data_IF_922596575129
#
_entry.id   IF_922596575129
#
_cell.length_a   1.000
_cell.length_b   1.000
_cell.length_c   1.000
_cell.angle_alpha   90.00
_cell.angle_beta   90.00
_cell.angle_gamma   90.00
#
_symmetry.space_group_name_H-M   'P 1'
#
loop_
_entity.id
_entity.type
_entity.pdbx_description
1 polymer ?
#
# COMPACT_ATOMS: atom_id res chain seq x y z
N UNK A 1 -7.54 -0.80 76.52
CA UNK A 1 -8.89 -0.54 75.43
C UNK A 1 -8.53 -1.75 74.28
N UNK A 2 -9.38 -2.29 74.25
CA UNK A 2 -9.33 -3.49 72.66
C UNK A 2 -10.46 -3.19 71.91
N UNK A 3 -9.75 -2.82 70.98
CA UNK A 3 -10.66 -2.53 69.21
C UNK A 3 -11.15 -3.60 68.86
N UNK A 4 -12.34 -4.14 69.33
CA UNK A 4 -12.65 -5.38 68.69
C UNK A 4 -13.20 -5.21 67.36
N UNK A 5 -12.74 -5.71 66.87
CA UNK A 5 -13.50 -5.80 64.95
C UNK A 5 -14.63 -6.43 64.68
N UNK A 6 -15.68 -5.86 63.94
CA UNK A 6 -17.00 -6.95 63.59
C UNK A 6 -16.46 -7.49 62.87
N UNK A 7 -16.89 -9.13 62.89
CA UNK A 7 -17.73 -9.95 62.34
C UNK A 7 -17.56 -9.94 60.99
N UNK A 8 -17.03 -9.35 60.09
CA UNK A 8 -17.37 -9.90 58.48
C UNK A 8 -18.30 -10.85 58.01
N UNK A 9 -19.83 -10.37 57.45
CA UNK A 9 -20.76 -11.83 57.30
C UNK A 9 -20.22 -12.58 56.25
N UNK A 10 -20.18 -14.38 56.18
CA UNK A 10 -19.62 -15.40 55.68
C UNK A 10 -20.42 -15.15 53.86
N UNK A 11 -20.75 -14.58 53.37
CA UNK A 11 -21.27 -14.13 52.35
C UNK A 11 -20.27 -13.13 51.35
N UNK A 12 -19.64 -12.39 51.64
CA UNK A 12 -18.99 -11.73 51.28
C UNK A 12 -17.55 -12.29 50.36
N UNK A 13 -17.29 -13.79 51.19
CA UNK A 13 -16.45 -14.18 49.93
C UNK A 13 -16.57 -14.88 48.81
N UNK A 14 -18.20 -15.26 49.07
CA UNK A 14 -18.55 -15.39 47.81
C UNK A 14 -18.98 -14.47 46.64
N UNK A 15 -18.79 -13.51 46.89
CA UNK A 15 -18.77 -12.30 45.81
C UNK A 15 -17.01 -12.30 45.49
N UNK A 16 -16.41 -12.12 46.47
CA UNK A 16 -14.84 -11.95 46.16
C UNK A 16 -14.51 -13.33 45.18
N UNK A 17 -15.05 -14.51 45.42
CA UNK A 17 -14.71 -15.46 44.66
C UNK A 17 -15.30 -15.87 43.29
N UNK A 18 -16.23 -14.52 43.19
CA UNK A 18 -17.21 -14.40 41.20
C UNK A 18 -16.00 -13.69 40.78
N UNK A 19 -15.46 -12.85 41.26
CA UNK A 19 -14.76 -11.82 40.68
C UNK A 19 -13.16 -12.00 40.32
N UNK A 20 -12.66 -13.07 40.20
CA UNK A 20 -11.48 -13.17 40.06
C UNK A 20 -11.12 -14.31 39.03
N UNK A 21 -12.14 -14.62 37.95
CA UNK A 21 -11.74 -15.05 36.49
C UNK A 21 -12.46 -14.52 35.10
N UNK A 22 -11.86 -12.75 35.31
CA UNK A 22 -11.70 -12.47 34.30
C UNK A 22 -10.19 -12.34 33.69
N UNK A 23 -9.64 -13.24 32.75
CA UNK A 23 -8.43 -13.32 32.21
C UNK A 23 -8.55 -12.15 30.96
N UNK A 24 -8.03 -11.63 31.53
CA UNK A 24 -7.82 -10.31 30.31
C UNK A 24 -6.63 -10.49 29.14
N UNK A 25 -7.59 -11.55 28.09
CA UNK A 25 -7.01 -11.94 26.71
C UNK A 25 -6.69 -10.62 26.19
N UNK A 26 -5.05 -10.59 25.67
CA UNK A 26 -4.75 -9.50 24.52
C UNK A 26 -4.85 -9.54 23.44
N UNK A 27 -6.04 -9.63 22.13
CA UNK A 27 -6.19 -9.63 21.14
C UNK A 27 -5.70 -9.08 20.27
N UNK A 28 -4.46 -9.46 19.41
CA UNK A 28 -3.85 -9.17 18.19
C UNK A 28 -4.48 -9.21 16.92
N UNK A 29 -4.84 -7.86 16.31
CA UNK A 29 -5.47 -8.44 15.49
C UNK A 29 -4.98 -8.86 14.04
N UNK A 30 -5.22 -9.44 13.04
CA UNK A 30 -4.98 -10.43 12.04
C UNK A 30 -4.00 -9.87 11.17
N UNK A 31 -3.11 -9.57 10.91
CA UNK A 31 -1.62 -9.32 9.91
C UNK A 31 -2.86 -8.84 8.69
N UNK A 32 -2.71 -7.80 8.21
CA UNK A 32 -3.35 -7.26 6.70
C UNK A 32 -2.69 -6.00 6.03
N UNK A 33 -3.09 -6.24 4.93
CA UNK A 33 -2.18 -4.50 4.14
C UNK A 33 -2.82 -3.51 4.74
N UNK A 34 -2.41 -2.37 5.15
CA UNK A 34 -3.18 -1.19 5.83
C UNK A 34 -3.39 -0.22 4.67
N UNK A 35 -2.79 -0.26 3.45
CA UNK A 35 -2.33 0.57 2.52
C UNK A 35 -3.67 -0.15 1.08
N UNK A 36 -3.56 -1.34 1.54
CA UNK A 36 -4.51 -1.97 0.51
C UNK A 36 -6.12 -1.11 -0.33
N UNK A 37 -6.91 -0.94 -1.05
CA UNK A 37 -7.42 -0.41 -1.36
C UNK A 37 -7.70 1.41 -0.66
N UNK A 38 -6.16 2.08 -0.11
CA UNK A 38 -6.48 3.46 0.03
C UNK A 38 -6.17 4.43 -0.30
N UNK A 39 -6.81 5.34 0.03
CA UNK A 39 -6.15 6.36 -1.07
C UNK A 39 -4.99 7.12 -1.17
N UNK A 40 -4.02 6.86 -2.53
CA UNK A 40 -3.01 7.18 -3.07
C UNK A 40 -2.84 8.21 -3.73
N UNK A 41 -1.94 8.91 -3.83
CA UNK A 41 -1.47 10.24 -4.52
C UNK A 41 -0.06 10.53 -4.83
N UNK A 42 0.46 10.81 -6.39
CA UNK A 42 1.47 10.49 -6.69
C UNK A 42 1.98 11.88 -7.30
N UNK A 43 3.07 12.55 -7.49
CA UNK A 43 3.50 13.80 -7.51
C UNK A 43 3.53 14.02 -9.22
N UNK A 44 3.70 12.28 -9.95
CA UNK A 44 4.14 12.28 -11.20
C UNK A 44 3.61 11.00 -11.44
N UNK A 45 2.77 10.93 -12.87
CA UNK A 45 2.94 9.40 -13.41
C UNK A 45 3.10 9.09 -14.37
N UNK A 46 3.76 8.32 -15.40
CA UNK A 46 3.44 8.90 -17.25
C UNK A 46 2.49 8.78 -17.40
N UNK A 47 2.76 9.42 -18.99
CA UNK A 47 1.50 9.59 -19.32
C UNK A 47 0.64 10.88 -19.13
N UNK A 48 0.42 11.05 -17.81
CA UNK A 48 0.14 12.45 -17.72
C UNK A 48 0.60 13.79 -18.15
N UNK A 49 0.06 14.88 -18.39
CA UNK A 49 0.83 16.02 -18.55
C UNK A 49 1.20 16.54 -20.22
N UNK A 50 1.06 14.89 -20.82
CA UNK A 50 1.72 14.95 -22.14
C UNK A 50 0.84 15.17 -22.81
N UNK A 51 0.90 15.41 -24.29
CA UNK A 51 -0.26 15.19 -25.19
C UNK A 51 -0.04 14.45 -26.19
N UNK A 52 0.66 13.50 -26.12
CA UNK A 52 1.08 12.29 -26.98
C UNK A 52 1.05 10.74 -25.80
N UNK A 53 1.18 9.92 -26.13
CA UNK A 53 1.60 8.90 -25.45
C UNK A 53 2.91 8.47 -25.27
N UNK A 54 3.67 8.68 -23.65
CA UNK A 54 4.60 8.86 -23.36
C UNK A 54 5.62 7.56 -23.63
N UNK A 55 6.98 7.43 -24.29
CA UNK A 55 7.63 6.09 -24.61
C UNK A 55 8.80 6.09 -23.24
N UNK A 56 8.47 4.85 -23.21
CA UNK A 56 9.11 4.18 -21.96
C UNK A 56 10.00 2.87 -22.24
N UNK A 57 11.46 2.75 -21.94
CA UNK A 57 12.19 1.56 -22.10
C UNK A 57 12.29 1.12 -21.09
N UNK A 58 12.60 -0.35 -21.48
CA UNK A 58 12.97 -1.12 -19.99
C UNK A 58 14.34 -1.74 -20.30
N UNK A 59 15.82 -1.28 -19.21
CA UNK A 59 16.78 -1.41 -19.33
C UNK A 59 17.26 -3.27 -19.39
N UNK A 60 16.70 -3.74 -19.09
CA UNK A 60 16.79 -4.80 -19.26
C UNK A 60 16.51 -5.27 -20.74
N UNK A 61 17.90 -5.38 -21.63
CA UNK A 61 17.80 -5.31 -23.00
C UNK A 61 16.22 -6.35 -23.06
N UNK A 62 15.95 -6.27 -24.53
CA UNK A 62 14.92 -7.30 -25.34
C UNK A 62 15.66 -8.36 -25.35
N UNK A 63 14.43 -9.57 -24.64
CA UNK A 63 14.88 -10.70 -24.39
C UNK A 63 14.21 -11.20 -26.44
N UNK A 64 14.81 -12.43 -26.54
CA UNK A 64 14.12 -13.22 -27.90
C UNK A 64 12.81 -13.90 -28.01
N UNK A 65 12.18 -13.31 -26.47
CA UNK A 65 10.73 -13.95 -26.57
C UNK A 65 9.86 -12.20 -26.93
N UNK A 66 10.49 -11.15 -26.57
CA UNK A 66 9.44 -10.35 -26.88
C UNK A 66 9.34 -9.86 -28.22
N UNK A 67 8.19 -9.53 -28.44
CA UNK A 67 7.90 -8.96 -30.41
C UNK A 67 8.56 -8.05 -30.55
N UNK A 68 9.23 -8.25 -32.05
CA UNK A 68 9.86 -7.66 -32.16
C UNK A 68 9.92 -5.82 -32.87
N UNK A 69 8.67 -5.28 -32.71
CA UNK A 69 7.86 -4.55 -32.95
C UNK A 69 8.16 -3.08 -31.87
N UNK A 70 8.10 -3.99 -30.23
CA UNK A 70 8.40 -2.93 -29.64
C UNK A 70 10.27 -2.71 -28.73
N UNK A 71 11.12 -3.26 -29.75
CA UNK A 71 12.75 -3.52 -29.44
C UNK A 71 12.80 -1.89 -30.55
N UNK A 72 13.44 -1.01 -29.66
CA UNK A 72 14.61 -0.14 -30.12
C UNK A 72 15.58 -0.16 -29.78
N UNK A 73 16.66 0.01 -30.49
CA UNK A 73 18.21 0.25 -29.71
C UNK A 73 18.40 -0.95 -29.08
N UNK A 74 17.93 -2.46 -29.20
CA UNK A 74 18.45 -3.91 -28.66
C UNK A 74 17.58 -3.50 -27.04
N UNK A 75 16.95 -2.61 -26.79
CA UNK A 75 16.05 -2.59 -25.45
C UNK A 75 14.70 -2.51 -26.00
N UNK A 76 13.60 -3.36 -25.21
CA UNK A 76 12.15 -3.01 -24.93
C UNK A 76 11.86 -1.87 -24.74
N UNK A 77 10.92 -1.12 -25.58
CA UNK A 77 10.30 -0.04 -25.23
C UNK A 77 8.82 0.17 -25.38
N UNK A 78 7.97 0.70 -25.17
CA UNK A 78 6.46 1.09 -24.92
C UNK A 78 6.00 2.00 -24.51
N UNK A 79 4.30 2.16 -24.59
CA UNK A 79 4.02 3.45 -24.30
C UNK A 79 3.06 3.54 -23.11
N UNK A 80 3.45 4.75 -22.64
CA UNK A 80 2.36 4.90 -21.33
C UNK A 80 1.33 6.01 -21.88
N UNK A 81 0.15 5.11 -21.72
CA UNK A 81 -1.01 6.51 -22.18
C UNK A 81 -2.34 6.18 -21.24
N UNK A 82 -2.69 7.25 -20.20
CA UNK A 82 -3.93 7.36 -19.51
C UNK A 82 -5.31 7.04 -20.06
N UNK A 83 -5.38 6.59 -20.95
CA UNK A 83 -6.41 7.14 -22.29
C UNK A 83 -6.84 5.18 -22.20
N UNK A 84 -5.75 4.43 -22.13
CA UNK A 84 -5.75 3.06 -22.87
C UNK A 84 -5.88 2.20 -21.35
N UNK A 85 -6.65 1.18 -21.13
CA UNK A 85 -6.64 0.67 -19.64
C UNK A 85 -5.68 -0.48 -20.01
N UNK A 86 -4.67 -1.13 -20.90
CA UNK A 86 -3.56 -1.64 -20.98
C UNK A 86 -2.17 -0.83 -21.28
N UNK A 87 -2.37 0.11 -21.43
CA UNK A 87 -1.40 1.21 -21.46
C UNK A 87 -1.29 2.31 -19.87
N UNK A 88 -2.44 2.43 -19.16
CA UNK A 88 -2.18 3.22 -18.40
C UNK A 88 -1.66 2.79 -17.46
N UNK A 89 -0.69 3.58 -16.70
CA UNK A 89 -0.05 3.39 -14.92
C UNK A 89 -0.26 3.99 -13.94
N UNK A 90 -1.87 4.43 -13.34
CA UNK A 90 -1.83 5.40 -12.43
C UNK A 90 -1.96 4.99 -11.00
N UNK A 91 -1.55 5.99 -9.92
CA UNK A 91 -1.32 5.52 -8.51
C UNK A 91 -1.83 4.55 -7.95
N UNK A 92 -3.22 4.36 -8.21
CA UNK A 92 -4.17 3.23 -7.43
C UNK A 92 -3.35 2.11 -8.26
N UNK A 93 -3.23 1.95 -9.01
CA UNK A 93 -2.78 0.35 -9.54
C UNK A 93 -1.25 -0.05 -8.49
N UNK A 94 -0.72 0.82 -7.69
CA UNK A 94 0.15 0.09 -6.43
C UNK A 94 -0.45 -0.31 -5.31
N UNK A 95 -1.87 -0.53 -5.10
CA UNK A 95 -2.43 -0.68 -3.93
C UNK A 95 -3.58 -1.33 -4.41
N UNK A 96 -3.95 -1.89 -5.30
CA UNK A 96 -5.33 -2.25 -5.41
C UNK A 96 -5.16 -3.73 -5.56
N UNK A 97 -4.33 -4.37 -5.21
CA UNK A 97 -3.99 -5.73 -4.89
C UNK A 97 -4.24 -6.70 -6.27
N UNK A 98 -4.52 -5.88 -7.08
CA UNK A 98 -3.88 -6.44 -8.38
C UNK A 98 -2.10 -6.74 -9.18
N UNK A 99 -2.37 -7.94 -10.20
CA UNK A 99 -1.15 -7.62 -10.54
C UNK A 99 -0.57 -6.43 -11.51
N UNK A 100 -1.63 -5.14 -11.85
CA UNK A 100 -1.34 -4.05 -12.14
C UNK A 100 0.30 -3.22 -11.56
N UNK A 101 0.62 -2.24 -11.84
CA UNK A 101 2.02 -1.33 -12.00
C UNK A 101 1.20 0.08 -11.38
N UNK A 102 1.62 0.72 -11.07
CA UNK A 102 1.92 2.31 -11.01
C UNK A 102 3.07 2.17 -11.71
N UNK A 103 3.32 3.69 -12.64
CA UNK A 103 4.48 3.63 -13.11
C UNK A 103 4.76 5.56 -13.19
N UNK A 104 6.32 5.45 -12.78
CA UNK A 104 6.60 7.22 -12.56
C UNK A 104 6.98 7.21 -14.20
N UNK A 105 7.16 8.99 -14.77
CA UNK A 105 7.54 10.03 -15.66
C UNK A 105 9.25 8.76 -16.16
N UNK A 106 9.57 9.02 -17.28
CA UNK A 106 10.58 8.24 -17.35
C UNK A 106 11.87 9.41 -17.49
N UNK A 107 13.00 9.14 -16.94
CA UNK A 107 14.04 10.49 -17.09
C UNK A 107 14.29 10.99 -18.54
N UNK A 108 13.87 10.40 -19.48
CA UNK A 108 13.65 10.92 -20.82
C UNK A 108 13.10 12.22 -21.09
N UNK A 109 12.10 12.68 -20.04
CA UNK A 109 11.58 13.87 -20.33
C UNK A 109 11.87 14.75 -19.17
N UNK A 110 12.87 14.52 -18.25
CA UNK A 110 13.51 15.60 -17.57
C UNK A 110 14.02 15.28 -16.28
N UNK A 111 14.39 15.76 -15.34
CA UNK A 111 15.98 15.44 -14.73
C UNK A 111 14.43 15.85 -13.53
N UNK A 112 13.35 16.31 -13.09
CA UNK A 112 12.36 16.66 -12.20
C UNK A 112 12.22 15.43 -11.67
N UNK A 113 12.35 14.93 -12.86
CA UNK A 113 11.47 12.83 -12.46
C UNK A 113 12.23 12.20 -12.10
N UNK A 114 13.53 12.81 -11.44
CA UNK A 114 14.23 11.90 -10.68
C UNK A 114 14.35 11.18 -9.17
N UNK A 115 12.82 12.29 -8.74
CA UNK A 115 12.82 12.15 -7.40
C UNK A 115 10.96 12.48 -7.25
N UNK A 116 10.04 11.64 -7.12
CA UNK A 116 8.49 11.46 -7.24
C UNK A 116 8.33 11.01 -5.53
N UNK A 117 7.25 11.62 -5.26
CA UNK A 117 7.09 11.44 -4.02
C UNK A 117 5.47 10.84 -4.20
N UNK A 118 5.15 9.75 -3.70
CA UNK A 118 3.77 8.63 -3.60
C UNK A 118 3.70 8.98 -2.27
N UNK A 119 2.35 9.58 -1.89
CA UNK A 119 1.27 9.56 -0.21
C UNK A 119 0.45 8.66 -0.50
N UNK A 120 0.26 7.63 0.59
CA UNK A 120 -1.12 7.48 0.73
C UNK A 120 -1.11 7.57 2.40
N UNK A 121 -2.68 7.50 2.41
CA UNK A 121 -3.93 8.36 3.44
C UNK A 121 -4.27 7.30 3.86
N UNK A 122 -3.63 6.73 5.21
CA UNK A 122 -4.47 5.62 5.74
C UNK A 122 -5.18 5.45 6.76
N UNK A 123 -6.00 6.73 7.23
CA UNK A 123 -6.91 7.47 7.57
C UNK A 123 -7.35 6.68 9.36
N UNK A 124 -5.96 6.56 9.37
CA UNK A 124 -6.12 5.66 11.08
C UNK A 124 -5.39 7.03 12.08
#
# INVERSE_FOLDING_TARGET
>A
MGVTCPSAPQWWWGLLVLATTATAQVLTPPYFNLAENRRITATATCGEGVADPELYCKLVGANNEEATEHIHGGQWCDNCDPSQLDKKHPAEFAIDGSERRWQSPPLSRGMDYNRVNLTIDLGQ
#
